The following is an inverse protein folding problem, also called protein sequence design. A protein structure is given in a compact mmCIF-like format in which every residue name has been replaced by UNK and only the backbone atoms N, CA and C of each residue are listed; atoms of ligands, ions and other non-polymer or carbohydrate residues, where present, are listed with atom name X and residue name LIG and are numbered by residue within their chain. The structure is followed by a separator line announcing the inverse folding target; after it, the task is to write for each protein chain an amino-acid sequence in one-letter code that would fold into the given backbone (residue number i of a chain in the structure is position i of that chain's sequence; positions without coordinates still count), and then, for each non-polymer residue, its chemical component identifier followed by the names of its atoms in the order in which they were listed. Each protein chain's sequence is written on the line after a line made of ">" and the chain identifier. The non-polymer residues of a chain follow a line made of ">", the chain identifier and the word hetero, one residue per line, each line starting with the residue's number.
data_IF_401096604639
#
_entry.id   IF_401096604639
#
_cell.length_a   1.000
_cell.length_b   1.000
_cell.length_c   1.000
_cell.angle_alpha   90.00
_cell.angle_beta   90.00
_cell.angle_gamma   90.00
#
_symmetry.space_group_name_H-M   'P 1'
#
loop_
_entity.id
_entity.type
_entity.pdbx_description
1 polymer ?
#
# COMPACT_ATOMS: atom_id res chain seq x y z
N UNK A 1 -6.19 15.96 -0.77
CA UNK A 1 -5.22 16.14 -0.05
C UNK A 1 -4.94 15.97 1.37
N UNK A 2 -4.01 14.94 1.52
CA UNK A 2 -3.63 14.82 3.12
C UNK A 2 -3.03 13.20 2.55
N UNK A 3 -3.02 12.96 1.07
CA UNK A 3 -2.35 11.60 0.57
C UNK A 3 -0.38 11.36 1.16
N UNK A 4 -0.25 11.86 1.53
CA UNK A 4 1.26 11.42 2.18
C UNK A 4 1.57 11.44 4.04
N UNK A 5 0.56 11.51 4.39
CA UNK A 5 0.36 11.00 5.74
C UNK A 5 0.02 9.78 6.45
N UNK A 6 0.45 9.16 5.98
CA UNK A 6 0.82 7.63 6.76
C UNK A 6 1.41 7.95 8.06
N UNK A 7 1.23 7.08 8.92
CA UNK A 7 2.08 7.21 10.26
C UNK A 7 3.58 6.66 9.49
N UNK A 8 4.47 7.00 10.27
CA UNK A 8 5.91 5.99 9.72
C UNK A 8 5.62 4.36 10.36
N UNK A 9 4.30 4.03 11.02
CA UNK A 9 4.32 2.74 11.39
C UNK A 9 2.99 2.63 10.70
N UNK A 10 2.52 1.77 10.03
CA UNK A 10 0.92 1.56 9.61
C UNK A 10 1.01 -0.01 10.21
N UNK A 11 -0.30 -0.35 10.85
CA UNK A 11 -0.59 -1.27 10.84
C UNK A 11 -1.83 -1.32 10.36
N UNK A 12 -2.30 -2.93 9.02
CA UNK A 12 -2.98 -3.05 8.52
C UNK A 12 -3.74 -4.38 9.09
N UNK A 13 -4.81 -4.44 9.82
CA UNK A 13 -5.58 -5.80 10.00
C UNK A 13 -6.65 -5.95 9.00
N UNK A 14 -6.96 -7.08 8.19
CA UNK A 14 -7.63 -7.50 6.93
C UNK A 14 -8.33 -8.88 7.16
N UNK A 15 -9.40 -9.06 6.69
CA UNK A 15 -9.30 -10.63 6.93
C UNK A 15 -8.97 -11.46 5.21
N UNK A 16 -8.66 -12.59 5.40
CA UNK A 16 -8.10 -13.42 4.01
C UNK A 16 -8.95 -13.31 2.68
N UNK A 17 -10.20 -13.47 2.96
CA UNK A 17 -11.62 -13.12 2.33
C UNK A 17 -11.19 -11.07 0.81
N UNK A 18 -10.44 -10.65 1.77
CA UNK A 18 -10.25 -9.37 1.18
C UNK A 18 -8.71 -9.09 0.50
N UNK A 19 -8.34 -10.32 0.60
CA UNK A 19 -7.04 -10.47 -0.19
C UNK A 19 -7.79 -11.03 -2.15
N UNK A 20 -7.11 -9.92 -2.60
CA UNK A 20 -7.61 -10.36 -4.20
C UNK A 20 -6.36 -10.47 -5.34
N UNK A 21 -6.21 -11.51 -6.22
CA UNK A 21 -5.35 -11.77 -7.00
C UNK A 21 -4.21 -10.66 -7.50
N UNK A 22 -5.16 -9.06 -8.05
CA UNK A 22 -4.56 -8.09 -8.74
C UNK A 22 -5.22 -6.61 -7.96
N UNK A 23 -4.68 -5.83 -8.40
CA UNK A 23 -4.95 -4.30 -8.57
C UNK A 23 -6.03 -4.14 -9.43
N UNK A 24 -6.53 -4.31 -10.55
CA UNK A 24 -8.16 -4.13 -11.41
C UNK A 24 -8.66 -5.07 -10.89
N UNK A 25 -8.78 -6.26 -9.95
CA UNK A 25 -10.09 -7.12 -8.95
C UNK A 25 -10.42 -6.06 -8.04
N UNK A 26 -9.57 -5.01 -7.74
CA UNK A 26 -9.46 -4.22 -6.38
C UNK A 26 -10.59 -2.39 -6.80
N UNK A 27 -10.10 -2.46 -8.15
CA UNK A 27 -10.81 -1.09 -8.67
C UNK A 27 -12.08 -0.93 -8.48
N UNK A 28 -13.41 -1.92 -8.54
CA UNK A 28 -15.05 -1.67 -8.69
C UNK A 28 -14.88 -1.67 -6.71
N UNK A 29 -14.35 -1.55 -5.74
CA UNK A 29 -14.32 -1.25 -4.34
C UNK A 29 -13.91 -0.28 -4.13
N UNK A 30 -12.94 0.58 -4.99
CA UNK A 30 -12.76 2.44 -4.76
C UNK A 30 -13.29 2.68 -5.55
N UNK A 31 -14.01 2.60 -6.36
CA UNK A 31 -14.77 3.39 -7.74
C UNK A 31 -15.78 4.75 -6.72
N UNK A 32 -15.83 5.72 -7.26
CA UNK A 32 -16.45 6.96 -6.82
C UNK A 32 -15.64 7.23 -5.23
N UNK A 33 -14.67 6.76 -4.60
CA UNK A 33 -14.58 7.10 -3.34
C UNK A 33 -12.66 7.63 -3.22
N UNK A 34 -12.52 8.63 -2.59
CA UNK A 34 -11.01 8.84 -2.21
C UNK A 34 -10.32 7.58 -1.83
N UNK A 35 -9.70 6.89 -2.24
CA UNK A 35 -8.37 6.06 -1.85
C UNK A 35 -7.21 6.35 -2.06
N UNK A 36 -6.41 5.76 -1.22
CA UNK A 36 -4.77 5.68 -1.10
C UNK A 36 -4.57 4.42 -1.30
N UNK A 37 -2.99 4.43 -2.87
CA UNK A 37 -3.15 2.97 -3.14
C UNK A 37 -1.18 2.89 -2.34
N UNK A 38 -1.07 2.35 -1.32
CA UNK A 38 0.24 1.83 -0.99
C UNK A 38 0.58 0.29 -1.62
N UNK A 39 1.48 0.82 -2.20
CA UNK A 39 2.65 -0.04 -3.15
C UNK A 39 3.56 -0.09 -2.18
N UNK A 40 4.32 -2.02 -2.22
CA UNK A 40 6.02 -1.60 -1.81
C UNK A 40 6.35 -0.80 -2.44
N UNK A 41 7.96 -1.12 -1.68
CA UNK A 41 8.80 -0.19 -1.61
C UNK A 41 8.86 -0.22 -3.37
N UNK A 42 9.23 1.23 -3.79
CA UNK A 42 9.81 1.71 -5.12
C UNK A 42 10.42 0.40 -5.75
N UNK A 43 10.67 -0.24 -6.52
CA UNK A 43 11.94 -0.49 -7.37
C UNK A 43 12.27 0.32 -8.48
N UNK A 44 12.89 1.28 -8.56
CA UNK A 44 13.24 1.76 -9.18
C UNK A 44 14.81 1.62 -9.71
N UNK A 45 15.49 0.54 -9.74
CA UNK A 45 16.42 0.08 -9.98
C UNK A 45 17.17 0.73 -11.20
N UNK A 46 16.79 1.41 -11.95
CA UNK A 46 16.74 1.27 -13.92
C UNK A 46 17.68 2.72 -14.09
N UNK A 47 17.45 3.73 -12.94
CA UNK A 47 18.09 4.87 -13.79
C UNK A 47 19.22 5.79 -12.81
N UNK A 48 19.36 5.31 -11.91
CA UNK A 48 20.53 6.01 -10.58
C UNK A 48 21.65 5.01 -9.91
N UNK A 49 20.78 3.42 -9.94
CA UNK A 49 21.46 2.72 -8.93
C UNK A 49 21.55 2.84 -7.76
N UNK A 50 21.13 3.56 -7.12
CA UNK A 50 20.65 3.45 -5.75
C UNK A 50 19.20 3.76 -5.12
N UNK A 51 19.12 2.98 -4.30
CA UNK A 51 17.66 2.66 -3.71
C UNK A 51 17.37 3.52 -3.22
N UNK A 52 16.35 4.50 -3.75
CA UNK A 52 15.75 5.33 -3.20
C UNK A 52 14.75 5.24 -2.37
N UNK A 53 14.55 5.41 -1.29
CA UNK A 53 13.61 4.24 -0.43
C UNK A 53 12.38 5.50 -0.19
N UNK A 54 10.95 5.30 -0.72
CA UNK A 54 10.34 5.95 -1.16
C UNK A 54 9.75 6.85 0.03
N UNK A 55 10.16 8.33 -0.19
CA UNK A 55 9.94 9.23 1.41
C UNK A 55 8.11 9.56 1.03
N UNK A 56 6.88 8.76 0.29
CA UNK A 56 5.97 9.14 0.37
C UNK A 56 4.79 8.08 0.58
N UNK A 57 5.58 6.91 1.62
CA UNK A 57 4.29 6.09 2.28
C UNK A 57 5.10 5.72 3.91
N UNK A 58 4.60 4.94 4.18
CA UNK A 58 4.58 4.80 5.89
C UNK A 58 6.09 4.51 5.37
N UNK A 59 6.74 4.82 6.75
CA UNK A 59 8.57 3.63 6.71
C UNK A 59 8.35 2.12 6.80
N UNK A 60 7.57 1.69 7.54
CA UNK A 60 6.68 0.54 7.90
C UNK A 60 5.56 -0.23 7.82
N UNK A 61 5.25 -0.91 7.10
CA UNK A 61 3.46 -1.49 7.05
C UNK A 61 3.90 -2.95 7.83
N UNK A 62 2.74 -3.10 8.72
CA UNK A 62 2.92 -4.77 9.28
C UNK A 62 1.35 -4.83 8.83
N UNK A 63 0.89 -5.87 8.33
CA UNK A 63 -0.13 -6.66 7.97
C UNK A 63 -0.62 -7.84 8.64
N UNK A 64 -1.73 -7.44 9.49
CA UNK A 64 -2.17 -8.70 9.80
C UNK A 64 -3.38 -9.39 9.33
N UNK A 65 -3.01 -10.64 9.02
CA UNK A 65 -4.40 -11.30 8.13
C UNK A 65 -5.70 -12.48 9.19
N UNK A 66 -6.55 -12.12 9.46
CA UNK A 66 -7.35 -12.82 10.65
C UNK A 66 -8.04 -13.65 9.62
N UNK A 67 -8.05 -15.41 9.88
CA UNK A 67 -8.89 -15.94 9.69
C UNK A 67 -10.16 -15.69 10.43
N UNK A 68 -11.64 -15.80 9.62
CA UNK A 68 -12.86 -15.93 10.52
C UNK A 68 -12.75 -17.47 10.92
#
# INVERSE_FOLDING_TARGET
>A
MLGSLLPEIHIAVLKSTDILPSLPDAMPLVKGKNAVFITGPSRTADIEMTLSIGVHGPKEIHVFVTRN
#
